data_IF_953530185074
#
_entry.id   IF_953530185074
#
_cell.length_a   1.000
_cell.length_b   1.000
_cell.length_c   1.000
_cell.angle_alpha   90.00
_cell.angle_beta   90.00
_cell.angle_gamma   90.00
#
_symmetry.space_group_name_H-M   'P 1'
#
loop_
_entity.id
_entity.type
_entity.pdbx_description
1 polymer ?
#
# COMPACT_ATOMS: atom_id res chain seq x y z
N UNK A 1 -40.99 -6.86 -17.66
CA UNK A 1 -40.95 -5.98 -16.54
C UNK A 1 -39.76 -5.23 -16.48
N UNK A 2 -39.07 -4.31 -17.11
CA UNK A 2 -37.71 -3.91 -16.64
C UNK A 2 -37.02 -2.07 -16.79
N UNK A 3 -38.27 -1.14 -17.07
CA UNK A 3 -38.20 0.02 -17.38
C UNK A 3 -38.53 0.92 -16.62
N UNK A 4 -38.05 0.72 -14.96
CA UNK A 4 -38.20 1.34 -14.41
C UNK A 4 -36.74 1.81 -13.33
N UNK A 5 -36.00 1.43 -13.44
CA UNK A 5 -34.89 1.56 -12.46
C UNK A 5 -34.03 2.94 -13.49
N UNK A 6 -33.72 3.30 -14.36
CA UNK A 6 -33.34 3.90 -15.62
C UNK A 6 -32.71 5.49 -15.22
N UNK A 7 -33.76 6.40 -14.02
CA UNK A 7 -33.84 7.42 -13.60
C UNK A 7 -32.43 7.85 -12.67
N UNK A 8 -32.54 7.04 -11.22
CA UNK A 8 -31.46 7.63 -10.78
C UNK A 8 -30.07 6.82 -10.93
N UNK A 9 -30.27 5.57 -11.24
CA UNK A 9 -28.92 4.70 -12.24
C UNK A 9 -28.28 5.92 -13.14
N UNK A 10 -28.76 6.75 -14.03
CA UNK A 10 -28.51 7.82 -15.18
C UNK A 10 -27.45 8.60 -14.26
N UNK A 11 -27.98 8.77 -13.74
CA UNK A 11 -27.21 10.68 -12.78
C UNK A 11 -25.57 10.28 -12.31
N UNK A 12 -25.81 8.96 -11.37
CA UNK A 12 -24.35 8.29 -11.24
C UNK A 12 -23.40 7.78 -12.80
N UNK A 13 -24.20 7.43 -13.53
CA UNK A 13 -23.26 6.44 -14.84
C UNK A 13 -23.07 7.91 -15.56
N UNK A 14 -23.62 9.24 -15.42
CA UNK A 14 -23.11 10.34 -16.41
C UNK A 14 -22.37 10.95 -15.48
N UNK A 15 -22.34 11.30 -14.47
CA UNK A 15 -21.27 11.95 -13.49
C UNK A 15 -19.75 11.43 -13.69
N UNK A 16 -19.88 9.49 -14.05
CA UNK A 16 -18.74 9.01 -13.85
C UNK A 16 -18.30 9.19 -15.20
N UNK A 17 -19.43 9.27 -16.16
CA UNK A 17 -18.70 9.21 -17.98
C UNK A 17 -18.56 10.30 -17.86
N UNK A 18 -18.84 11.48 -17.42
CA UNK A 18 -18.42 13.16 -17.55
C UNK A 18 -17.31 13.24 -16.88
N UNK A 19 -16.45 12.77 -15.79
CA UNK A 19 -15.14 13.09 -15.78
C UNK A 19 -14.33 12.12 -16.31
N UNK A 20 -14.34 10.76 -16.57
CA UNK A 20 -13.66 10.19 -17.66
C UNK A 20 -14.29 8.70 -18.78
N UNK A 21 -14.76 9.14 -19.62
CA UNK A 21 -14.77 7.94 -20.51
C UNK A 21 -14.33 6.39 -20.49
N UNK A 22 -12.92 6.77 -20.62
CA UNK A 22 -11.66 6.04 -20.14
C UNK A 22 -12.30 4.90 -19.30
N UNK A 23 -11.81 5.39 -18.17
CA UNK A 23 -12.36 4.81 -16.42
C UNK A 23 -13.71 3.98 -16.30
N UNK A 24 -14.74 4.59 -17.04
CA UNK A 24 -15.95 4.29 -17.43
C UNK A 24 -15.96 3.10 -17.92
N UNK A 25 -15.31 2.93 -19.01
CA UNK A 25 -15.33 1.72 -19.71
C UNK A 25 -14.95 0.25 -19.18
N UNK A 26 -13.65 0.33 -18.46
CA UNK A 26 -12.83 0.04 -17.54
C UNK A 26 -13.80 -0.91 -16.97
N UNK A 27 -14.47 -0.17 -15.81
CA UNK A 27 -15.47 -0.27 -15.21
C UNK A 27 -16.56 -1.16 -15.80
N UNK A 28 -17.11 -1.00 -16.64
CA UNK A 28 -18.43 -1.70 -17.19
C UNK A 28 -18.03 -2.59 -17.73
N UNK A 29 -16.93 -3.01 -18.07
CA UNK A 29 -15.96 -4.13 -18.80
C UNK A 29 -15.80 -5.37 -17.79
N UNK A 30 -15.47 -4.66 -16.39
CA UNK A 30 -14.99 -6.29 -15.83
C UNK A 30 -16.24 -5.84 -14.97
N UNK A 31 -17.14 -4.87 -14.11
CA UNK A 31 -18.03 -5.15 -13.03
C UNK A 31 -19.25 -5.25 -14.02
N UNK A 32 -19.37 -4.59 -14.70
CA UNK A 32 -20.77 -4.32 -15.55
C UNK A 32 -21.73 -3.18 -14.71
N UNK A 33 -22.05 -2.28 -15.36
CA UNK A 33 -22.88 -1.07 -14.76
C UNK A 33 -24.09 -1.12 -13.77
N UNK A 34 -24.74 -2.17 -13.70
CA UNK A 34 -25.92 -2.27 -12.65
C UNK A 34 -25.07 -2.18 -11.10
N UNK A 35 -23.44 -3.14 -11.18
CA UNK A 35 -22.84 -4.02 -9.79
C UNK A 35 -22.06 -2.46 -9.54
N UNK A 36 -21.53 -1.55 -10.63
CA UNK A 36 -20.79 0.02 -10.22
C UNK A 36 -22.17 0.28 -9.74
N UNK A 37 -23.09 0.98 -10.32
CA UNK A 37 -23.99 1.76 -9.25
C UNK A 37 -24.43 1.35 -7.99
N UNK A 38 -24.81 -0.03 -7.88
CA UNK A 38 -24.83 -0.83 -6.75
C UNK A 38 -24.18 -0.57 -5.97
N UNK A 39 -22.55 -0.80 -5.97
CA UNK A 39 -21.68 -0.52 -4.87
C UNK A 39 -21.18 0.94 -4.46
N UNK A 40 -21.65 1.72 -5.70
CA UNK A 40 -21.48 3.52 -5.35
C UNK A 40 -22.65 4.18 -4.77
N UNK A 41 -23.54 3.30 -4.86
CA UNK A 41 -24.89 4.04 -4.32
C UNK A 41 -25.15 3.66 -2.20
N UNK A 42 -24.46 2.91 -2.12
CA UNK A 42 -24.53 2.46 -0.32
C UNK A 42 -23.32 3.02 0.05
N UNK A 43 -22.31 4.00 -0.48
CA UNK A 43 -21.45 4.57 -0.48
C UNK A 43 -21.78 6.15 0.26
N UNK A 44 -21.59 6.95 0.97
CA UNK A 44 -21.27 7.96 1.33
C UNK A 44 -20.76 9.29 0.00
N UNK A 45 -21.56 10.16 0.15
CA UNK A 45 -20.88 10.74 -1.79
C UNK A 45 -19.37 11.18 -1.17
N UNK A 46 -18.44 11.54 -0.14
CA UNK A 46 -17.37 11.67 0.13
C UNK A 46 -15.96 10.26 0.03
N UNK A 47 -16.96 9.36 -0.10
CA UNK A 47 -15.99 8.33 -0.51
C UNK A 47 -16.12 7.54 -1.63
N UNK A 48 -17.19 7.95 -2.81
CA UNK A 48 -17.46 7.77 -4.11
C UNK A 48 -16.50 7.64 -4.65
N UNK A 49 -15.63 8.75 -4.74
CA UNK A 49 -14.56 8.99 -5.63
C UNK A 49 -13.48 7.99 -5.58
N UNK A 50 -13.46 7.91 -4.18
CA UNK A 50 -11.97 7.10 -3.98
C UNK A 50 -12.46 5.44 -4.58
N UNK A 51 -13.26 4.99 -3.62
CA UNK A 51 -14.58 4.06 -4.54
C UNK A 51 -13.99 3.60 -5.41
N UNK A 52 -14.98 4.74 -6.67
CA UNK A 52 -14.52 4.77 -8.20
C UNK A 52 -12.76 4.43 -8.91
N UNK A 53 -12.17 5.70 -7.75
CA UNK A 53 -10.67 4.71 -8.36
C UNK A 53 -10.07 3.92 -8.18
N UNK A 54 -10.24 2.93 -6.35
CA UNK A 54 -10.35 1.88 -6.43
C UNK A 54 -10.87 1.01 -7.02
N UNK A 55 -12.03 0.62 -7.71
CA UNK A 55 -12.60 0.00 -8.43
C UNK A 55 -11.90 0.18 -10.33
N UNK A 56 -11.62 1.68 -10.31
CA UNK A 56 -11.11 1.80 -12.07
C UNK A 56 -9.29 0.77 -12.05
N UNK A 57 -8.75 0.67 -10.95
CA UNK A 57 -7.47 0.34 -10.24
C UNK A 57 -7.49 -1.56 -10.59
N UNK A 58 -8.80 -1.74 -9.85
CA UNK A 58 -8.64 -3.39 -9.71
C UNK A 58 -9.02 -4.06 -11.33
N UNK A 59 -10.42 -3.00 -11.80
CA UNK A 59 -10.65 -3.66 -13.35
C UNK A 59 -9.27 -3.53 -14.10
N UNK A 60 -8.58 -2.65 -14.37
CA UNK A 60 -7.35 -2.44 -14.99
C UNK A 60 -6.71 -3.29 -14.66
N UNK A 61 -6.00 -3.55 -13.45
CA UNK A 61 -5.41 -5.02 -13.22
C UNK A 61 -6.24 -6.18 -14.07
N UNK A 62 -7.30 -6.06 -13.51
CA UNK A 62 -7.70 -7.82 -14.13
C UNK A 62 -7.88 -7.61 -15.22
N UNK A 63 -7.71 -6.64 -16.61
CA UNK A 63 -7.95 -6.53 -17.30
C UNK A 63 -6.37 -7.07 -18.48
N UNK A 64 -5.22 -6.81 -17.54
CA UNK A 64 -3.96 -6.57 -17.71
C UNK A 64 -3.76 -8.76 -17.60
N UNK A 65 -4.11 -8.74 -15.83
CA UNK A 65 -4.21 -10.29 -15.72
C UNK A 65 -5.62 -10.35 -15.70
N UNK A 66 -5.92 -11.30 -15.90
CA UNK A 66 -7.51 -11.94 -16.28
C UNK A 66 -7.12 -13.12 -15.01
N UNK A 67 -6.49 -13.25 -14.31
CA UNK A 67 -5.98 -14.81 -13.15
C UNK A 67 -5.84 -13.98 -11.84
N UNK A 68 -4.97 -13.35 -11.84
CA UNK A 68 -4.49 -12.66 -11.00
C UNK A 68 -4.99 -11.36 -10.18
N UNK A 69 -5.16 -10.53 -11.28
CA UNK A 69 -5.65 -9.26 -11.23
C UNK A 69 -4.75 -8.76 -10.41
N UNK A 70 -5.25 -7.75 -9.57
CA UNK A 70 -4.96 -7.03 -8.46
C UNK A 70 -3.85 -7.97 -6.85
N UNK A 71 -4.64 -9.25 -6.91
CA UNK A 71 -3.72 -10.38 -6.54
C UNK A 71 -2.10 -10.71 -6.76
N UNK A 72 -2.10 -10.60 -7.92
CA UNK A 72 -0.51 -11.00 -8.40
C UNK A 72 0.13 -9.84 -8.12
N UNK A 73 -0.41 -8.07 -8.15
CA UNK A 73 0.38 -7.09 -7.63
C UNK A 73 1.08 -7.17 -6.07
N UNK A 74 -0.11 -7.52 -5.36
CA UNK A 74 0.02 -7.37 -3.84
C UNK A 74 1.01 -8.61 -3.78
N UNK A 75 1.16 -10.16 -4.46
CA UNK A 75 1.96 -10.84 -4.27
C UNK A 75 3.28 -10.26 -4.56
N UNK A 76 3.82 -9.74 -5.64
CA UNK A 76 5.06 -9.15 -6.26
C UNK A 76 5.16 -8.11 -5.06
N UNK A 77 4.68 -7.14 -4.53
CA UNK A 77 4.96 -5.99 -3.15
C UNK A 77 5.19 -6.59 -1.93
N UNK A 78 4.49 -7.37 -1.56
CA UNK A 78 4.98 -8.48 -0.60
C UNK A 78 6.45 -9.49 -0.47
N UNK A 79 6.61 -10.16 -1.81
CA UNK A 79 8.19 -10.33 -1.86
C UNK A 79 9.13 -9.92 -1.98
N UNK A 80 8.80 -8.53 -2.56
CA UNK A 80 9.93 -7.09 -2.52
C UNK A 80 10.27 -6.60 -0.90
N UNK A 81 9.16 -6.34 -0.18
CA UNK A 81 8.76 -6.60 0.95
C UNK A 81 10.26 -7.67 1.66
N UNK A 82 9.67 -8.61 1.70
CA UNK A 82 10.58 -9.88 2.20
C UNK A 82 12.05 -9.67 1.98
N UNK A 83 12.03 -9.62 0.44
CA UNK A 83 13.40 -9.54 0.01
C UNK A 83 14.38 -8.16 1.00
N UNK A 84 13.43 -6.92 1.11
CA UNK A 84 14.13 -6.05 1.53
C UNK A 84 14.54 -5.88 3.55
N UNK A 85 13.71 -6.83 3.76
CA UNK A 85 13.81 -7.22 5.36
C UNK A 85 14.29 -8.06 5.82
N UNK A 86 14.79 -8.95 4.62
CA UNK A 86 15.75 -10.17 4.87
C UNK A 86 17.37 -9.35 4.44
N UNK A 87 17.39 -8.55 3.82
CA UNK A 87 18.52 -7.28 3.25
C UNK A 87 19.06 -6.87 4.25
N UNK A 88 18.04 -5.87 5.22
CA UNK A 88 18.09 -5.16 6.32
C UNK A 88 18.62 -6.03 7.57
N UNK A 89 18.13 -7.04 7.61
CA UNK A 89 18.55 -8.18 8.81
C UNK A 89 19.76 -8.59 8.51
N UNK A 90 20.21 -8.93 7.12
CA UNK A 90 21.47 -9.21 6.78
C UNK A 90 22.93 -8.15 7.52
N UNK A 91 22.37 -7.03 6.94
CA UNK A 91 23.40 -6.28 6.94
C UNK A 91 23.10 -5.58 8.65
N UNK A 92 22.36 -5.75 9.50
CA UNK A 92 22.25 -5.45 10.90
C UNK A 92 23.34 -6.43 11.31
N UNK A 93 23.04 -7.96 11.20
CA UNK A 93 23.73 -8.98 11.43
C UNK A 93 25.20 -8.70 11.51
N UNK A 94 25.62 -7.96 10.14
CA UNK A 94 26.85 -7.99 10.08
C UNK A 94 27.86 -6.65 11.02
N UNK A 95 26.87 -5.24 10.50
CA UNK A 95 27.01 -4.44 11.92
C UNK A 95 27.39 -5.04 13.14
N UNK A 96 26.64 -6.04 13.70
CA UNK A 96 26.82 -6.49 15.02
C UNK A 96 28.34 -7.15 15.12
N UNK A 97 28.47 -8.06 14.08
CA UNK A 97 29.56 -9.25 13.74
C UNK A 97 31.17 -7.95 13.93
N UNK A 98 30.99 -6.98 13.06
CA UNK A 98 32.18 -5.98 12.89
C UNK A 98 32.39 -5.48 14.39
N UNK A 99 30.97 -5.20 14.77
CA UNK A 99 31.28 -4.36 16.44
C UNK A 99 31.76 -5.26 17.25
N UNK A 100 31.17 -6.51 17.64
CA UNK A 100 31.30 -7.17 18.54
C UNK A 100 33.45 -7.65 17.89
N UNK A 101 33.96 -7.39 16.85
CA UNK A 101 35.02 -8.03 16.54
C UNK A 101 36.32 -6.69 17.24
N UNK A 102 35.30 -5.30 16.84
CA UNK A 102 36.11 -4.43 17.46
C UNK A 102 36.31 -4.45 18.97
N UNK A 103 35.33 -4.59 19.00
CA UNK A 103 35.13 -5.21 21.19
C UNK A 103 36.37 -5.88 21.35
N UNK A 104 35.94 -7.18 20.65
CA UNK A 104 37.39 -7.94 21.38
C UNK A 104 38.55 -7.83 20.85
N UNK A 105 39.30 -6.73 20.08
CA UNK A 105 40.29 -6.82 19.87
C UNK A 105 41.12 -5.55 20.79
N UNK A 106 40.30 -4.20 20.76
CA UNK A 106 39.94 -3.47 21.60
C UNK A 106 40.77 -4.13 23.53
N UNK A 107 39.51 -4.98 23.85
CA UNK A 107 39.80 -6.04 24.99
C UNK A 107 41.14 -6.92 25.55
N UNK A 108 41.55 -7.01 24.06
CA UNK A 108 43.21 -7.51 24.01
C UNK A 108 44.41 -6.78 23.86
N UNK A 109 44.13 -5.86 24.47
CA UNK A 109 45.33 -4.53 24.34
C UNK A 109 45.72 -4.28 25.90
N UNK A 110 46.75 -4.59 27.07
CA UNK A 110 46.57 -4.67 27.82
C UNK A 110 46.73 -3.24 28.21
N UNK A 111 46.25 -2.83 29.15
CA UNK A 111 46.26 -1.30 29.94
C UNK A 111 46.00 -0.18 29.35
N UNK A 112 45.13 -0.36 27.69
CA UNK A 112 44.12 0.69 27.17
C UNK A 112 42.94 0.69 27.68
N UNK A 113 42.45 1.99 28.85
CA UNK A 113 41.47 2.92 29.44
C UNK A 113 40.48 2.83 28.18
N UNK A 114 39.69 2.41 27.16
CA UNK A 114 38.99 2.86 26.37
C UNK A 114 37.52 3.60 27.33
N UNK A 115 37.58 4.77 27.36
CA UNK A 115 36.38 6.02 27.51
C UNK A 115 35.41 5.45 27.02
N UNK A 116 35.50 5.05 25.64
CA UNK A 116 34.50 4.70 24.61
C UNK A 116 33.63 3.86 25.31
N UNK A 117 32.59 4.53 25.33
CA UNK A 117 31.18 3.95 26.34
C UNK A 117 30.28 3.74 24.48
N UNK A 118 30.02 2.49 23.57
CA UNK A 118 28.71 2.34 22.65
C UNK A 118 27.08 2.38 23.11
N UNK A 119 26.98 3.09 24.18
CA UNK A 119 25.78 4.04 24.55
C UNK A 119 25.28 5.03 23.49
N UNK A 120 24.47 4.78 22.94
CA UNK A 120 23.74 5.94 22.36
C UNK A 120 24.74 5.89 20.41
N UNK A 121 24.04 5.73 19.71
CA UNK A 121 22.19 6.16 19.22
C UNK A 121 22.37 4.90 18.22
N UNK A 122 20.37 4.37 18.13
CA UNK A 122 19.51 3.74 17.37
C UNK A 122 18.32 4.00 18.46
N UNK A 123 18.21 5.66 18.78
CA UNK A 123 16.88 5.85 18.97
C UNK A 123 16.45 6.14 16.67
N UNK A 124 15.92 4.48 16.62
CA UNK A 124 14.66 4.84 15.80
C UNK A 124 13.79 5.23 16.78
N UNK A 125 13.18 6.73 16.74
CA UNK A 125 11.75 6.91 17.13
C UNK A 125 10.91 6.84 16.22
N UNK A 126 10.32 5.13 16.21
CA UNK A 126 8.95 5.18 16.04
C UNK A 126 8.39 6.58 16.83
N UNK A 127 7.88 7.22 15.97
CA UNK A 127 6.79 8.20 16.83
C UNK A 127 5.84 7.72 15.94
N UNK A 128 4.93 7.36 17.09
CA UNK A 128 3.62 6.21 16.37
C UNK A 128 2.65 7.85 15.30
N UNK A 129 2.48 7.57 14.08
CA UNK A 129 1.52 8.67 13.92
C UNK A 129 0.19 8.86 14.19
N UNK A 130 -0.25 9.42 15.69
CA UNK A 130 -1.84 9.66 15.45
C UNK A 130 -1.92 10.68 14.89
N UNK A 131 -2.50 10.43 13.82
CA UNK A 131 -3.28 10.79 12.91
C UNK A 131 -4.72 11.69 13.90
N UNK A 132 -4.36 12.65 13.62
CA UNK A 132 -5.41 13.11 14.64
C UNK A 132 -6.18 13.96 13.14
N UNK A 133 -7.58 13.23 12.73
CA UNK A 133 -8.82 13.73 12.26
C UNK A 133 -8.78 15.52 12.73
N UNK A 134 -8.99 16.40 12.04
CA UNK A 134 -10.34 17.54 12.11
C UNK A 134 -9.63 18.70 11.46
N UNK A 135 -9.60 19.10 10.16
CA UNK A 135 -10.65 20.21 10.04
C UNK A 135 -10.75 20.51 8.29
#
# INVERSE_FOLDING_TARGET
MEGKQCLDNCTILYRLASNDLHKFSILQKVFGACNVIKLIQDLSPDQRVDAINSMVYEASARLQDPALGCVGIIQQLQLQISDLQSRITATQATIQKIRSQEAQLVASIPGFNNKFNPTMSTSLNDSDDEDEDLE
#
